data_IF_478414413852
#
_entry.id   IF_478414413852
#
_cell.length_a   1.000
_cell.length_b   1.000
_cell.length_c   1.000
_cell.angle_alpha   90.00
_cell.angle_beta   90.00
_cell.angle_gamma   90.00
#
_symmetry.space_group_name_H-M   'P 1'
#
loop_
_entity.id
_entity.type
_entity.pdbx_description
1 polymer ?
#
# COMPACT_ATOMS: atom_id res chain seq x y z
N UNK A 1 -39.67 32.63 15.91
CA UNK A 1 -39.22 33.18 14.86
C UNK A 1 -37.74 32.41 15.22
N UNK A 2 -37.09 32.75 16.26
CA UNK A 2 -35.68 32.19 16.15
C UNK A 2 -35.78 30.48 16.27
N UNK A 3 -36.68 29.87 16.74
CA UNK A 3 -36.24 28.51 16.09
C UNK A 3 -36.83 27.71 15.23
N UNK A 4 -37.12 29.05 14.16
CA UNK A 4 -37.37 27.74 12.49
C UNK A 4 -35.96 28.40 12.04
N UNK A 5 -35.27 29.51 12.38
CA UNK A 5 -33.92 29.96 12.12
C UNK A 5 -32.99 28.56 12.69
N UNK A 6 -32.94 28.76 13.50
CA UNK A 6 -32.03 27.27 14.62
C UNK A 6 -32.44 26.18 13.65
N UNK A 7 -33.34 25.91 13.52
CA UNK A 7 -33.97 24.15 12.59
C UNK A 7 -33.07 24.84 11.42
N UNK A 8 -33.46 25.65 10.47
CA UNK A 8 -33.10 25.93 9.24
C UNK A 8 -31.07 26.21 9.30
N UNK A 9 -30.72 26.88 10.30
CA UNK A 9 -29.01 26.49 10.43
C UNK A 9 -28.53 25.12 11.00
N UNK A 10 -29.18 24.62 11.39
CA UNK A 10 -28.69 23.37 11.67
C UNK A 10 -28.80 22.12 11.10
N UNK A 11 -30.21 22.27 9.68
CA UNK A 11 -30.20 21.37 8.38
C UNK A 11 -29.19 21.90 7.56
N UNK A 12 -28.89 23.07 7.67
CA UNK A 12 -28.28 23.36 6.66
C UNK A 12 -26.28 22.90 6.88
N UNK A 13 -26.15 23.07 8.23
CA UNK A 13 -24.68 22.63 8.59
C UNK A 13 -24.99 20.92 8.69
N UNK A 14 -25.64 19.97 8.84
CA UNK A 14 -26.29 18.85 8.78
C UNK A 14 -25.76 18.37 6.97
N UNK A 15 -26.56 18.69 6.51
CA UNK A 15 -26.09 19.09 4.90
C UNK A 15 -24.89 19.52 4.40
N UNK A 16 -24.13 20.26 5.05
CA UNK A 16 -23.17 20.85 4.40
C UNK A 16 -22.08 19.63 5.05
N UNK A 17 -22.52 18.89 6.37
CA UNK A 17 -21.51 18.38 6.70
C UNK A 17 -21.31 16.73 5.83
N UNK A 18 -22.78 16.35 5.52
CA UNK A 18 -23.10 15.36 4.51
C UNK A 18 -22.40 15.27 3.24
N UNK A 19 -22.36 16.46 2.44
CA UNK A 19 -21.81 16.46 1.22
C UNK A 19 -20.13 16.38 1.91
N UNK A 20 -19.78 17.26 2.43
CA UNK A 20 -17.91 17.22 2.88
C UNK A 20 -17.76 15.82 3.49
N UNK A 21 -18.57 15.00 3.76
CA UNK A 21 -18.27 13.71 4.01
C UNK A 21 -18.22 12.91 2.82
N UNK A 22 -19.42 12.97 2.11
CA UNK A 22 -19.54 12.59 0.46
C UNK A 22 -18.34 12.74 -0.06
N UNK A 23 -17.57 14.00 -0.57
CA UNK A 23 -16.74 14.51 -0.82
C UNK A 23 -15.30 13.71 -0.52
N UNK A 24 -15.18 13.73 0.56
CA UNK A 24 -14.15 13.23 1.47
C UNK A 24 -14.15 11.38 1.23
N UNK A 25 -15.19 10.61 1.14
CA UNK A 25 -15.16 9.72 0.82
C UNK A 25 -14.84 9.11 -0.62
N UNK A 26 -15.44 10.13 -1.44
CA UNK A 26 -15.07 10.43 -2.97
C UNK A 26 -13.66 10.38 -2.94
N UNK A 27 -12.85 11.50 -2.77
CA UNK A 27 -11.57 11.72 -2.64
C UNK A 27 -10.79 10.57 -2.10
N UNK A 28 -11.04 9.82 -1.17
CA UNK A 28 -10.32 8.70 -0.38
C UNK A 28 -10.66 7.64 -1.64
N UNK A 29 -11.20 7.20 -2.58
CA UNK A 29 -11.37 6.08 -3.73
C UNK A 29 -12.16 5.36 -3.74
N UNK A 30 -13.25 6.20 -2.45
CA UNK A 30 -14.96 4.92 -2.68
C UNK A 30 -15.58 4.95 -3.94
N UNK A 31 -15.34 5.59 -4.92
CA UNK A 31 -16.10 5.41 -6.18
C UNK A 31 -14.30 4.66 -7.05
N UNK A 32 -13.57 5.05 -6.43
CA UNK A 32 -12.77 4.03 -7.79
C UNK A 32 -12.70 2.81 -7.71
N UNK A 33 -12.55 2.59 -9.44
CA UNK A 33 -11.94 1.39 -10.04
C UNK A 33 -11.46 0.74 -9.56
N UNK A 34 -11.44 -1.03 -9.22
CA UNK A 34 -10.17 -1.56 -9.04
C UNK A 34 -9.85 -2.65 -10.24
N UNK A 35 -8.76 -1.90 -10.84
CA UNK A 35 -8.90 -2.89 -12.37
C UNK A 35 -7.28 -3.74 -11.67
N UNK A 36 -7.51 -4.92 -11.95
CA UNK A 36 -6.73 -6.02 -11.91
C UNK A 36 -5.93 -6.55 -13.53
N UNK A 37 -4.53 -6.37 -13.36
CA UNK A 37 -4.38 -6.89 -14.96
C UNK A 37 -3.03 -7.58 -14.40
N UNK A 38 -2.46 -8.70 -15.23
CA UNK A 38 -1.47 -9.21 -15.34
C UNK A 38 -0.65 -8.79 -16.47
N UNK A 39 0.66 -9.00 -16.62
CA UNK A 39 2.13 -8.36 -17.30
C UNK A 39 3.33 -8.53 -16.67
N UNK A 40 4.05 -7.33 -17.44
CA UNK A 40 5.47 -7.04 -16.83
C UNK A 40 5.44 -6.03 -15.91
N UNK A 41 6.19 -6.10 -15.03
CA UNK A 41 6.17 -5.65 -13.86
C UNK A 41 6.53 -3.97 -13.53
N UNK A 42 5.71 -3.10 -12.73
CA UNK A 42 5.52 -2.06 -13.09
C UNK A 42 6.87 -1.54 -12.33
N UNK A 43 7.54 -1.86 -11.65
CA UNK A 43 8.91 -1.92 -11.26
C UNK A 43 10.21 -2.74 -11.94
N UNK A 44 10.79 -2.19 -11.81
CA UNK A 44 12.28 -2.81 -12.74
C UNK A 44 13.18 -3.63 -11.16
N UNK A 45 14.48 -3.75 -11.77
CA UNK A 45 15.28 -4.23 -10.70
C UNK A 45 15.04 -2.85 -9.27
N UNK A 46 14.67 -3.26 -8.01
CA UNK A 46 14.92 -1.85 -7.10
C UNK A 46 15.62 -2.66 -6.02
N UNK A 47 16.53 -1.50 -5.49
CA UNK A 47 17.36 -1.23 -4.47
C UNK A 47 16.91 -0.58 -3.34
N UNK A 48 16.18 -0.99 -2.46
CA UNK A 48 15.50 -0.69 -1.27
C UNK A 48 16.17 -0.55 0.02
N UNK A 49 15.92 -0.02 0.72
CA UNK A 49 16.16 0.26 1.92
C UNK A 49 14.56 -0.42 2.93
N UNK A 50 15.03 -0.85 3.96
CA UNK A 50 14.01 -1.52 4.10
C UNK A 50 14.39 -2.09 6.31
N UNK A 51 12.95 -2.15 7.33
CA UNK A 51 12.94 -2.94 8.26
C UNK A 51 12.26 -3.77 7.97
N UNK A 52 12.79 -5.12 8.67
CA UNK A 52 12.13 -6.41 8.69
C UNK A 52 11.08 -5.84 10.06
N UNK A 53 10.04 -6.60 9.59
CA UNK A 53 9.09 -6.77 10.86
C UNK A 53 8.19 -7.75 10.86
N UNK A 54 7.79 -8.57 11.96
CA UNK A 54 7.14 -9.80 12.22
C UNK A 54 5.83 -8.92 13.39
N UNK A 55 4.60 -8.88 13.12
CA UNK A 55 3.36 -8.52 13.91
C UNK A 55 2.12 -8.05 12.89
N UNK A 56 1.88 -7.85 13.40
CA UNK A 56 0.01 -7.53 12.97
C UNK A 56 0.73 -6.16 11.78
N UNK A 57 0.32 -6.56 10.50
CA UNK A 57 0.64 -5.25 9.45
C UNK A 57 -0.09 -3.98 9.78
N UNK A 58 -0.91 -4.03 10.64
CA UNK A 58 -1.64 -3.02 10.94
C UNK A 58 -0.78 -1.88 11.75
N UNK A 59 0.38 -2.34 12.29
CA UNK A 59 1.20 -1.61 13.28
C UNK A 59 2.16 -1.43 12.52
N UNK A 60 2.46 -1.71 11.24
CA UNK A 60 3.66 -1.23 10.41
C UNK A 60 3.64 0.42 9.65
N UNK A 61 2.84 0.92 10.43
CA UNK A 61 2.65 3.03 10.07
C UNK A 61 3.72 3.30 10.31
N UNK A 62 4.60 2.99 11.85
CA UNK A 62 5.47 3.89 12.42
C UNK A 62 6.49 3.39 11.41
N UNK A 63 6.86 2.50 10.78
CA UNK A 63 7.76 2.29 10.04
C UNK A 63 8.00 3.06 8.47
N UNK A 64 6.74 2.83 7.87
CA UNK A 64 6.43 3.55 7.08
C UNK A 64 6.96 5.52 7.15
N UNK A 65 6.43 5.43 8.06
CA UNK A 65 6.86 7.51 9.18
C UNK A 65 8.42 7.51 9.12
N UNK A 66 9.36 6.59 10.03
CA UNK A 66 10.41 6.80 9.81
C UNK A 66 11.28 6.52 8.62
N UNK A 67 10.98 5.67 7.66
CA UNK A 67 11.29 5.62 6.29
C UNK A 67 10.88 7.10 5.93
N UNK A 68 9.93 7.84 5.76
CA UNK A 68 9.77 8.83 5.32
C UNK A 68 10.22 9.66 5.68
N UNK A 69 10.52 9.80 6.73
CA UNK A 69 11.17 11.00 8.09
C UNK A 69 12.67 10.79 7.30
N UNK A 70 13.46 9.39 6.91
CA UNK A 70 15.00 9.86 6.59
C UNK A 70 14.82 10.72 4.96
N UNK A 71 14.04 10.15 4.48
CA UNK A 71 13.96 11.07 2.98
C UNK A 71 12.15 11.12 2.47
N UNK A 72 11.75 11.85 2.69
CA UNK A 72 10.29 12.20 2.15
C UNK A 72 10.23 12.64 0.67
N UNK A 73 11.08 12.25 -0.23
CA UNK A 73 11.02 12.50 -1.72
C UNK A 73 10.96 10.62 -2.26
N UNK A 74 11.38 9.79 -1.57
CA UNK A 74 11.75 8.67 -2.01
C UNK A 74 10.09 8.30 -1.79
N UNK A 75 10.17 6.97 -3.06
CA UNK A 75 8.80 5.91 -2.29
C UNK A 75 8.80 5.48 -1.68
N UNK A 76 7.98 5.21 -0.70
CA UNK A 76 7.54 4.12 0.01
C UNK A 76 7.18 2.76 -0.93
N UNK A 77 7.61 1.46 -0.21
CA UNK A 77 7.36 0.26 -0.63
C UNK A 77 7.24 -0.74 0.72
N UNK A 78 6.57 -1.58 0.30
CA UNK A 78 6.07 -2.61 1.82
C UNK A 78 5.84 -3.98 0.91
N UNK A 79 6.94 -5.51 1.70
CA UNK A 79 6.94 -6.62 1.02
C UNK A 79 6.07 -7.52 2.18
N UNK A 80 4.66 -7.97 1.63
CA UNK A 80 4.23 -8.78 3.05
C UNK A 80 4.57 -10.27 2.28
N UNK A 81 5.00 -11.05 2.96
CA UNK A 81 5.66 -12.43 2.73
C UNK A 81 4.09 -13.15 3.34
N UNK A 82 3.35 -13.14 4.13
CA UNK A 82 2.78 -13.88 4.82
C UNK A 82 1.15 -13.40 4.47
N UNK A 83 0.04 -14.38 4.05
CA UNK A 83 -1.36 -13.81 3.81
C UNK A 83 -1.66 -13.66 5.46
N UNK A 84 -2.42 -12.35 5.93
CA UNK A 84 -3.30 -12.58 7.04
C UNK A 84 -4.34 -13.48 7.18
N UNK A 85 -4.62 -13.42 6.74
CA UNK A 85 -6.08 -14.92 6.31
C UNK A 85 -5.71 -16.23 6.83
N UNK A 86 -4.19 -16.45 6.55
CA UNK A 86 -3.77 -17.61 6.79
C UNK A 86 -3.00 -17.86 7.79
N UNK A 87 -1.94 -17.02 8.08
CA UNK A 87 -1.68 -16.50 9.22
C UNK A 87 -1.53 -15.62 10.06
N UNK A 88 -1.57 -16.55 11.19
CA UNK A 88 -1.47 -15.57 12.48
C UNK A 88 -0.86 -13.80 12.61
N UNK A 89 -1.81 -13.17 12.97
CA UNK A 89 -1.43 -11.77 12.65
C UNK A 89 0.02 -11.90 13.59
N UNK A 90 0.30 -12.61 14.52
CA UNK A 90 1.59 -12.00 15.69
C UNK A 90 2.89 -12.82 14.79
N UNK A 91 2.52 -13.21 13.51
CA UNK A 91 3.96 -14.42 13.32
C UNK A 91 3.74 -13.74 11.20
N UNK A 92 3.16 -12.92 11.23
CA UNK A 92 3.01 -12.36 9.78
C UNK A 92 4.18 -11.36 9.65
N UNK A 93 5.07 -11.92 8.39
CA UNK A 93 6.33 -10.84 8.33
C UNK A 93 6.25 -10.14 7.10
N UNK A 94 6.99 -8.87 7.28
CA UNK A 94 7.04 -7.82 6.64
C UNK A 94 7.97 -7.11 6.24
N UNK A 95 8.56 -6.66 5.06
CA UNK A 95 10.09 -5.44 5.22
C UNK A 95 9.11 -4.05 4.50
N UNK A 96 9.54 -3.41 5.35
CA UNK A 96 8.75 -2.12 4.90
C UNK A 96 10.12 -1.00 5.25
N UNK A 97 9.94 0.19 4.02
CA UNK A 97 10.87 0.99 3.93
C UNK A 97 11.13 2.01 2.49
N UNK A 98 12.11 2.49 1.86
CA UNK A 98 11.93 3.26 0.58
C UNK A 98 12.85 2.49 -0.36
N UNK A 99 12.32 2.86 -1.85
CA UNK A 99 13.46 2.61 -3.20
C UNK A 99 13.66 3.42 -2.82
N UNK A 100 15.38 3.02 -3.15
CA UNK A 100 16.65 3.97 -3.07
C UNK A 100 17.36 4.12 -4.68
N UNK A 101 16.71 3.15 -5.21
CA UNK A 101 16.54 3.65 -6.54
C UNK A 101 16.12 2.69 -7.95
N UNK A 102 16.09 2.29 -8.82
CA UNK A 102 14.86 1.50 -9.83
C UNK A 102 15.90 1.27 -11.00
N UNK A 103 15.95 -0.04 -11.97
CA UNK A 103 16.51 -0.44 -12.83
C UNK A 103 17.93 -0.30 -12.69
N UNK A 104 18.87 0.63 -13.39
CA UNK A 104 20.32 -0.06 -13.86
C UNK A 104 21.00 1.54 -12.97
N UNK A 105 20.08 2.47 -12.57
CA UNK A 105 20.63 3.27 -11.65
C UNK A 105 21.08 3.07 -10.24
N UNK A 106 22.70 2.75 -10.07
CA UNK A 106 22.94 2.59 -8.38
C UNK A 106 22.70 4.04 -7.85
N UNK A 107 21.85 3.55 -6.13
CA UNK A 107 21.79 4.42 -4.84
C UNK A 107 22.62 5.06 -4.56
N UNK A 108 22.54 6.35 -4.20
CA UNK A 108 23.34 7.70 -3.89
C UNK A 108 24.53 6.37 -2.49
N UNK A 109 25.58 6.59 -2.52
CA UNK A 109 26.42 5.99 -1.17
C UNK A 109 26.17 7.02 -0.07
N UNK A 110 25.73 8.10 0.02
CA UNK A 110 25.07 8.75 1.24
C UNK A 110 24.03 8.52 1.51
N UNK A 111 22.87 8.42 0.84
CA UNK A 111 21.70 7.89 0.81
C UNK A 111 21.70 6.21 1.28
N UNK A 112 22.53 5.83 1.22
CA UNK A 112 22.29 4.05 1.78
C UNK A 112 22.82 4.36 3.13
N UNK A 113 24.25 4.92 3.58
CA UNK A 113 24.93 5.60 4.41
C UNK A 113 24.03 5.88 5.63
N UNK A 114 22.68 7.11 5.20
CA UNK A 114 22.12 7.58 6.01
C UNK A 114 20.93 6.47 6.27
N UNK A 115 20.58 5.55 5.68
CA UNK A 115 19.73 4.58 5.68
C UNK A 115 19.71 4.08 6.84
N UNK A 116 21.33 3.26 6.92
CA UNK A 116 21.84 2.46 7.45
C UNK A 116 21.86 2.82 8.99
N UNK A 117 22.39 4.34 8.72
CA UNK A 117 22.53 4.90 10.34
C UNK A 117 21.47 4.84 11.06
N UNK A 118 19.98 4.72 10.16
CA UNK A 118 18.71 4.94 11.03
C UNK A 118 18.00 3.26 10.79
N UNK A 119 19.35 2.21 10.90
CA UNK A 119 18.97 0.81 11.04
C UNK A 119 18.19 -0.02 10.25
N UNK A 120 17.96 0.83 9.09
CA UNK A 120 17.82 0.20 7.93
C UNK A 120 18.54 -1.11 6.99
N UNK A 121 17.90 -2.19 6.55
CA UNK A 121 19.21 -2.48 6.02
C UNK A 121 18.93 -2.38 4.11
N UNK A 122 20.02 -2.78 3.24
CA UNK A 122 19.53 -2.50 2.03
C UNK A 122 19.76 -4.05 1.15
N UNK A 123 19.15 -3.82 0.40
CA UNK A 123 18.88 -4.83 -0.71
C UNK A 123 18.59 -5.06 -1.89
N UNK A 124 18.52 -5.48 -2.81
CA UNK A 124 18.53 -5.41 -4.21
C UNK A 124 17.69 -6.39 -4.75
N UNK A 125 16.06 -6.17 -5.06
CA UNK A 125 15.51 -7.19 -5.64
C UNK A 125 15.46 -7.21 -7.17
N UNK A 126 15.45 -8.22 -7.65
CA UNK A 126 15.63 -8.43 -9.20
C UNK A 126 14.36 -8.20 -9.66
N UNK A 127 14.02 -7.59 -10.50
CA UNK A 127 12.84 -7.64 -11.34
C UNK A 127 12.42 -9.12 -11.38
N UNK A 128 10.61 -9.17 -11.01
CA UNK A 128 10.09 -9.99 -11.38
C UNK A 128 9.22 -10.36 -13.01
N UNK A 129 9.54 -11.38 -13.34
CA UNK A 129 9.18 -12.07 -14.94
C UNK A 129 8.00 -11.51 -14.78
N UNK A 130 6.77 -11.96 -14.12
CA UNK A 130 5.25 -11.61 -14.54
C UNK A 130 4.91 -11.63 -13.20
N UNK A 131 4.07 -10.29 -13.26
CA UNK A 131 3.11 -10.06 -11.88
C UNK A 131 1.81 -9.70 -12.16
N UNK A 132 1.20 -9.99 -11.18
CA UNK A 132 -0.19 -9.58 -10.66
C UNK A 132 -0.59 -8.42 -10.25
N UNK A 133 -1.03 -7.21 -10.59
CA UNK A 133 -1.16 -5.71 -10.37
C UNK A 133 -2.49 -5.54 -10.11
N UNK A 134 -2.65 -4.21 -9.10
CA UNK A 134 -3.75 -3.38 -9.19
C UNK A 134 -3.31 -2.05 -8.91
N UNK A 135 -3.55 -1.28 -8.99
CA UNK A 135 -3.42 0.28 -8.85
C UNK A 135 -4.74 0.91 -8.40
N UNK A 136 -4.61 1.74 -7.15
CA UNK A 136 -5.63 2.12 -6.09
C UNK A 136 -5.31 3.52 -5.74
N UNK A 137 -5.85 4.54 -5.15
CA UNK A 137 -5.22 5.65 -4.52
C UNK A 137 -5.08 5.11 -3.17
N UNK A 138 -3.59 6.10 -3.22
CA UNK A 138 -3.64 5.98 -1.31
C UNK A 138 -3.22 7.37 -0.76
N UNK A 139 -4.79 7.69 -0.61
CA UNK A 139 -4.50 9.15 -0.05
C UNK A 139 -4.83 9.90 1.12
N UNK A 140 -5.63 8.61 1.84
CA UNK A 140 -6.41 9.03 3.34
C UNK A 140 -5.76 7.75 4.22
N UNK A 141 -5.84 7.59 4.92
CA UNK A 141 -6.06 6.39 6.07
C UNK A 141 -8.02 5.91 5.68
N UNK A 142 -8.42 6.07 5.17
CA UNK A 142 -10.06 5.36 4.55
C UNK A 142 -9.22 4.92 3.06
N UNK A 143 -8.61 5.45 2.32
CA UNK A 143 -8.26 5.15 1.13
C UNK A 143 -7.62 3.57 1.40
N UNK A 144 -6.65 3.12 2.35
CA UNK A 144 -5.83 2.26 2.56
C UNK A 144 -7.04 1.24 3.13
N UNK A 145 -7.74 1.15 4.10
CA UNK A 145 -8.73 0.63 4.27
C UNK A 145 -9.81 0.24 2.99
N UNK A 146 -10.00 0.75 2.13
CA UNK A 146 -10.65 0.39 0.83
C UNK A 146 -9.74 -0.70 0.16
N UNK A 147 -8.64 0.05 0.13
CA UNK A 147 -7.90 -1.04 -0.67
C UNK A 147 -7.39 -2.31 -0.46
N UNK A 148 -7.52 -2.27 1.17
CA UNK A 148 -7.45 -3.83 1.55
C UNK A 148 -8.64 -4.50 1.53
N UNK A 149 -9.76 -3.60 1.79
CA UNK A 149 -11.15 -5.20 1.51
C UNK A 149 -11.55 -4.82 -0.21
N UNK A 150 -10.81 -3.92 -1.18
CA UNK A 150 -11.49 -4.09 -2.29
C UNK A 150 -10.34 -4.75 -3.39
N UNK A 151 -9.40 -4.33 -3.24
CA UNK A 151 -7.95 -4.76 -3.98
C UNK A 151 -7.67 -6.34 -3.21
N UNK A 152 -7.41 -6.61 -2.45
CA UNK A 152 -7.13 -8.27 -2.04
C UNK A 152 -7.86 -9.18 -2.71
N UNK A 153 -9.44 -9.08 -2.39
CA UNK A 153 -10.29 -10.10 -2.97
C UNK A 153 -10.05 -9.77 -4.39
N UNK A 154 -9.58 -8.70 -5.12
CA UNK A 154 -10.11 -8.55 -6.36
C UNK A 154 -8.74 -9.19 -7.25
N UNK A 155 -8.04 -9.22 -6.23
CA UNK A 155 -6.15 -9.89 -6.63
C UNK A 155 -6.91 -11.42 -6.32
N UNK A 156 -7.24 -11.84 -5.30
CA UNK A 156 -7.27 -13.43 -5.30
C UNK A 156 -8.29 -13.59 -6.02
N UNK A 157 -9.43 -13.11 -6.72
CA UNK A 157 -10.47 -13.87 -7.57
C UNK A 157 -10.05 -13.95 -8.96
N UNK A 158 -8.89 -12.88 -9.41
CA UNK A 158 -8.06 -12.56 -10.59
C UNK A 158 -7.35 -13.98 -10.74
N UNK A 159 -6.41 -14.58 -9.83
CA UNK A 159 -5.56 -15.51 -9.37
C UNK A 159 -6.21 -16.83 -9.44
N UNK A 160 -7.47 -16.54 -8.74
CA UNK A 160 -8.24 -17.93 -8.47
C UNK A 160 -8.47 -19.06 -9.89
N UNK A 161 -9.34 -17.04 -10.88
CA UNK A 161 -9.52 -18.04 -11.99
C UNK A 161 -8.20 -18.56 -13.15
N UNK A 162 -7.30 -17.55 -13.10
CA UNK A 162 -6.27 -17.63 -14.43
C UNK A 162 -5.29 -19.29 -13.51
N UNK A 163 -4.95 -18.95 -12.40
CA UNK A 163 -4.28 -20.04 -12.45
C UNK A 163 -5.16 -21.81 -11.98
N UNK A 164 -5.96 -21.47 -11.82
CA UNK A 164 -6.96 -22.91 -12.88
C UNK A 164 -6.61 -23.44 -14.14
N UNK A 165 -6.68 -22.38 -15.00
CA UNK A 165 -6.42 -22.66 -16.32
C UNK A 165 -5.16 -22.95 -17.27
N UNK A 166 -4.09 -23.36 -15.96
CA UNK A 166 -2.24 -23.02 -16.30
C UNK A 166 -1.39 -23.53 -14.99
N UNK A 167 -0.80 -24.92 -15.10
CA UNK A 167 0.29 -25.02 -14.77
C UNK A 167 0.71 -24.64 -13.48
N UNK A 168 1.23 -24.92 -12.00
CA UNK A 168 1.53 -24.81 -11.19
C UNK A 168 3.06 -24.54 -11.12
N UNK A 169 3.11 -23.77 -10.47
CA UNK A 169 4.75 -23.02 -10.69
C UNK A 169 4.42 -22.39 -8.97
N UNK A 170 5.07 -23.34 -8.24
CA UNK A 170 5.37 -22.51 -6.59
C UNK A 170 6.32 -21.36 -6.64
N UNK A 171 6.03 -20.10 -6.61
CA UNK A 171 6.54 -18.95 -6.16
C UNK A 171 4.91 -18.16 -5.40
N UNK A 172 5.22 -18.12 -4.54
CA UNK A 172 4.28 -16.81 -3.42
C UNK A 172 4.23 -15.56 -4.18
N UNK A 173 3.33 -15.16 -4.06
CA UNK A 173 3.10 -13.91 -4.90
C UNK A 173 3.42 -13.05 -3.27
N UNK A 174 4.18 -12.26 -3.72
CA UNK A 174 4.98 -11.31 -2.64
C UNK A 174 4.32 -10.23 -3.14
N UNK A 175 3.23 -9.69 -2.06
CA UNK A 175 2.35 -9.10 -1.97
C UNK A 175 2.74 -7.51 -1.30
#
# INVERSE_FOLDING_TARGET
MSDLLLLGLIGGLTLLLLLTLLAFAGYSGLLAGVAVSAGSPPVRNVTMAYKFHVGPYGETGRLFTESCSVSPKLRSVAVYYDNPRMVPSEKCRCAVGSILSEGEESPSRELIRLYQKFGFKVFSFPAPSHVVMATFPYTTPLSIWLATRRVHPALDAYIKVRHKSGVCVRGQPVL
#
